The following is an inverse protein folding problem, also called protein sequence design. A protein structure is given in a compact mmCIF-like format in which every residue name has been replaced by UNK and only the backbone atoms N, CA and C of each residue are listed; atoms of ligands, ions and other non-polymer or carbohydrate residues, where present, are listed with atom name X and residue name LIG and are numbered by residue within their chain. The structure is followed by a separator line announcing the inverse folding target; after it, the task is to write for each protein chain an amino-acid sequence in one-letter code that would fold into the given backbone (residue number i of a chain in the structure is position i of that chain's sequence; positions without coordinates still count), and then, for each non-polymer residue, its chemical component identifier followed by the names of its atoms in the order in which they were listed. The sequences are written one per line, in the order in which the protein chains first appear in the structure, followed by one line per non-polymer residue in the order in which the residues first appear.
data_IF_230724835156
#
_entry.id   IF_230724835156
#
_cell.length_a   1.000
_cell.length_b   1.000
_cell.length_c   1.000
_cell.angle_alpha   90.00
_cell.angle_beta   90.00
_cell.angle_gamma   90.00
#
_symmetry.space_group_name_H-M   'P 1'
#
loop_
_entity.id
_entity.type
_entity.pdbx_description
1 polymer ?
#
# COMPACT_ATOMS: atom_id res chain seq x y z
N UNK A 1 -12.05 -10.40 1.63
CA UNK A 1 -10.87 -9.66 2.07
C UNK A 1 -10.29 -9.74 3.54
N UNK A 2 -9.40 -9.91 3.85
CA UNK A 2 -8.58 -9.85 4.76
C UNK A 2 -9.30 -8.79 6.34
N UNK A 3 -9.04 -8.88 7.42
CA UNK A 3 -9.26 -8.11 8.60
C UNK A 3 -8.38 -6.60 8.27
N UNK A 4 -6.85 -6.89 7.64
CA UNK A 4 -6.16 -5.77 6.89
C UNK A 4 -6.33 -4.65 6.22
N UNK A 5 -7.56 -5.22 5.15
CA UNK A 5 -7.08 -4.72 3.75
C UNK A 5 -8.54 -4.08 4.58
N UNK A 6 -9.87 -4.88 4.91
CA UNK A 6 -10.77 -3.86 5.67
C UNK A 6 -10.44 -2.19 6.15
N UNK A 7 -9.90 -3.03 7.68
CA UNK A 7 -8.98 -1.42 8.53
C UNK A 7 -8.58 -0.38 7.63
N UNK A 8 -7.42 -0.99 6.61
CA UNK A 8 -6.86 -0.16 5.71
C UNK A 8 -7.83 0.42 4.51
N UNK A 9 -9.28 0.01 4.46
CA UNK A 9 -10.41 0.40 3.34
C UNK A 9 -9.55 0.44 2.07
N UNK A 10 -8.38 -0.88 1.63
CA UNK A 10 -7.52 -1.36 0.29
C UNK A 10 -8.83 -1.76 -0.41
N UNK A 11 -8.79 -1.22 -1.77
CA UNK A 11 -9.87 -1.80 -2.77
C UNK A 11 -8.73 -2.26 -4.07
N UNK A 12 -9.50 -2.84 -4.74
CA UNK A 12 -8.69 -3.60 -6.01
C UNK A 12 -8.79 -1.70 -6.87
N UNK A 13 -7.75 -1.92 -7.73
CA UNK A 13 -7.71 -0.92 -8.67
C UNK A 13 -8.38 -1.32 -10.33
N UNK A 14 -7.94 -0.70 -11.06
CA UNK A 14 -7.85 -0.90 -12.63
C UNK A 14 -6.52 -1.88 -13.07
N UNK A 15 -6.71 -3.13 -13.31
CA UNK A 15 -5.66 -3.85 -13.90
C UNK A 15 -4.98 -4.68 -12.56
N UNK A 16 -4.58 -5.97 -13.00
CA UNK A 16 -3.51 -6.26 -11.85
C UNK A 16 -2.78 -6.06 -11.28
N UNK A 17 -2.18 -6.00 -9.53
CA UNK A 17 -1.22 -5.42 -9.22
C UNK A 17 -1.53 -3.66 -9.09
N UNK A 18 -2.90 -3.66 -9.21
CA UNK A 18 -3.07 -2.07 -8.97
C UNK A 18 -4.36 -1.84 -8.01
N UNK A 19 -4.24 -1.26 -6.81
CA UNK A 19 -5.10 -0.85 -5.86
C UNK A 19 -5.34 0.66 -5.69
N UNK A 20 -6.48 1.02 -4.23
CA UNK A 20 -6.42 2.32 -4.22
C UNK A 20 -6.87 2.33 -2.86
N UNK A 21 -6.84 3.59 -2.28
CA UNK A 21 -7.46 3.52 -0.95
C UNK A 21 -7.33 5.19 -0.31
N UNK A 22 -8.54 4.92 0.15
CA UNK A 22 -9.17 6.62 0.84
C UNK A 22 -7.57 6.85 2.12
N UNK A 23 -7.39 7.80 2.18
CA UNK A 23 -6.66 8.84 3.86
C UNK A 23 -7.52 8.85 4.81
N UNK A 24 -8.27 7.85 5.29
CA UNK A 24 -9.44 7.67 6.61
C UNK A 24 -8.48 8.76 7.24
N UNK A 25 -9.77 9.00 8.12
CA UNK A 25 -9.57 10.16 9.86
C UNK A 25 -8.18 9.07 10.58
N UNK A 26 -8.97 7.56 10.57
CA UNK A 26 -8.18 6.42 11.28
C UNK A 26 -7.14 6.33 11.37
N UNK A 27 -6.43 6.47 9.53
CA UNK A 27 -5.36 5.97 8.99
C UNK A 27 -4.06 7.27 8.86
N UNK A 28 -4.57 8.65 9.57
CA UNK A 28 -3.83 9.40 9.45
C UNK A 28 -3.47 10.44 10.61
N UNK A 29 -2.06 10.86 10.47
CA UNK A 29 -1.39 11.38 11.47
C UNK A 29 -2.76 12.41 12.54
N UNK A 30 -2.39 13.01 13.66
CA UNK A 30 -3.34 14.28 14.81
C UNK A 30 -2.78 15.27 13.78
N UNK A 31 -2.15 15.95 12.48
CA UNK A 31 -1.51 17.04 11.47
C UNK A 31 -2.90 16.77 10.38
N UNK A 32 -3.57 15.75 10.68
CA UNK A 32 -4.55 15.09 9.33
C UNK A 32 -3.79 14.54 8.13
N UNK A 33 -2.52 14.51 8.38
CA UNK A 33 -1.87 13.49 7.08
C UNK A 33 -1.29 12.27 7.26
N UNK A 34 -1.31 11.59 6.08
CA UNK A 34 -0.65 10.16 6.31
C UNK A 34 0.21 9.64 6.92
N UNK A 35 -0.37 8.74 7.94
CA UNK A 35 0.54 8.49 8.93
C UNK A 35 1.52 7.36 8.24
N UNK A 36 3.10 7.50 8.62
CA UNK A 36 4.21 6.60 7.58
C UNK A 36 3.71 5.45 7.91
N UNK A 37 3.29 4.57 9.26
CA UNK A 37 2.89 3.21 8.97
C UNK A 37 1.83 2.68 8.84
N UNK A 38 0.98 3.62 8.46
CA UNK A 38 -0.45 3.20 7.09
C UNK A 38 -0.15 3.20 5.95
N UNK A 39 0.92 3.90 6.03
CA UNK A 39 2.03 3.71 4.36
C UNK A 39 2.61 2.40 4.02
N UNK A 40 3.44 2.23 5.38
CA UNK A 40 3.55 0.56 5.11
C UNK A 40 3.33 -0.53 5.08
N UNK A 41 1.64 -0.18 6.39
CA UNK A 41 1.14 -1.51 5.88
C UNK A 41 0.15 -1.74 4.65
N UNK A 42 0.17 -0.20 3.93
CA UNK A 42 -0.70 -0.56 2.82
C UNK A 42 0.61 -1.26 1.86
N UNK A 43 1.70 -0.83 1.81
CA UNK A 43 2.78 -1.39 1.18
C UNK A 43 2.93 -3.33 1.32
N UNK A 44 2.96 -3.56 2.54
CA UNK A 44 2.73 -4.83 2.89
C UNK A 44 1.72 -5.65 2.40
N UNK A 45 0.40 -5.13 2.54
CA UNK A 45 -0.82 -6.03 2.09
C UNK A 45 -0.97 -6.06 1.01
N UNK A 46 -0.49 -5.34 -0.07
CA UNK A 46 -0.30 -4.81 -1.32
C UNK A 46 0.80 -5.74 -1.96
N UNK A 47 2.16 -6.09 -1.59
CA UNK A 47 3.26 -6.58 -2.22
C UNK A 47 2.62 -8.42 -1.59
N UNK A 48 1.98 -8.91 -0.34
CA UNK A 48 1.12 -10.07 -0.10
C UNK A 48 0.36 -10.27 -1.20
N UNK A 49 -0.70 -9.45 -1.41
CA UNK A 49 -1.95 -10.09 -2.39
C UNK A 49 -1.11 -10.20 -3.63
N UNK A 50 -0.09 -9.60 -4.10
CA UNK A 50 0.32 -9.92 -5.33
C UNK A 50 1.03 -10.95 -5.39
N UNK A 51 1.73 -11.23 -4.35
CA UNK A 51 2.71 -12.55 -4.02
C UNK A 51 2.55 -13.45 -3.76
N UNK A 52 1.47 -13.11 -2.99
CA UNK A 52 0.79 -14.60 -2.42
C UNK A 52 2.06 -15.27 -1.39
N UNK A 53 2.73 -14.20 -0.35
CA UNK A 53 3.33 -14.27 -0.17
C UNK A 53 3.94 -13.26 1.60
N UNK A 54 4.58 -14.02 2.80
CA UNK A 54 4.70 -13.12 3.74
C UNK A 54 6.15 -12.11 3.33
N UNK A 55 5.94 -10.75 3.86
CA UNK A 55 6.96 -9.93 3.71
C UNK A 55 7.71 -10.73 4.84
N UNK A 56 9.30 -10.63 4.07
CA UNK A 56 10.04 -10.91 5.37
C UNK A 56 10.80 -9.52 5.59
N UNK A 57 11.02 -8.25 4.56
CA UNK A 57 11.75 -7.15 4.60
C UNK A 57 11.31 -6.62 3.88
N UNK A 58 11.61 -5.33 4.19
CA UNK A 58 11.08 -4.18 3.33
C UNK A 58 12.02 -2.76 3.48
N UNK A 59 12.20 -2.31 2.75
CA UNK A 59 12.56 -0.62 2.60
C UNK A 59 11.62 0.23 2.20
N UNK A 60 11.60 1.56 2.88
CA UNK A 60 10.09 2.14 2.82
C UNK A 60 10.78 3.77 2.21
N UNK A 61 10.93 4.52 1.23
CA UNK A 61 11.39 5.95 1.21
C UNK A 61 9.95 6.62 0.77
N UNK A 62 10.05 7.40 1.83
CA UNK A 62 8.72 8.51 1.83
C UNK A 62 9.44 9.81 1.32
N UNK A 63 8.47 9.87 0.06
CA UNK A 63 8.98 11.28 -0.44
C UNK A 63 7.83 12.38 -0.56
N UNK A 64 6.38 12.02 0.26
CA UNK A 64 5.61 12.84 0.43
C UNK A 64 4.83 12.69 1.01
N UNK A 65 3.94 13.23 1.64
CA UNK A 65 2.73 12.71 2.42
C UNK A 65 1.17 13.50 1.77
N UNK A 66 0.01 12.77 2.40
CA UNK A 66 -0.98 13.31 1.37
C UNK A 66 -1.97 13.27 2.63
N UNK A 67 -2.88 14.15 2.55
CA UNK A 67 -4.05 14.91 3.41
C UNK A 67 -5.15 14.05 3.83
N UNK A 68 -5.67 14.41 4.84
CA UNK A 68 -6.96 12.59 5.32
C UNK A 68 -7.77 12.92 4.23
N UNK A 69 -8.91 12.22 3.33
CA UNK A 69 -9.85 12.12 2.42
C UNK A 69 -9.17 12.32 1.33
N UNK A 70 -7.81 12.03 1.00
CA UNK A 70 -7.13 12.09 -0.25
C UNK A 70 -7.21 10.50 -1.02
N UNK A 71 -7.53 10.49 -1.73
CA UNK A 71 -7.45 9.20 -2.47
C UNK A 71 -6.00 8.53 -3.10
N UNK A 72 -5.90 7.25 -2.90
CA UNK A 72 -4.04 6.98 -3.47
C UNK A 72 -4.53 6.08 -3.68
N UNK A 73 -3.88 5.84 -5.05
CA UNK A 73 -3.42 4.85 -5.85
C UNK A 73 -2.13 4.09 -5.95
N UNK A 74 -1.95 2.88 -5.45
CA UNK A 74 -1.29 1.75 -5.46
C UNK A 74 -0.70 0.99 -6.33
N UNK A 75 0.34 0.77 -6.93
CA UNK A 75 0.90 0.43 -7.85
C UNK A 75 1.86 -1.00 -7.70
N UNK A 76 1.67 -2.19 -7.90
CA UNK A 76 2.53 -2.89 -7.20
C UNK A 76 3.53 -3.47 -8.73
N UNK A 77 4.71 -4.08 -8.48
CA UNK A 77 5.36 -4.58 -9.63
C UNK A 77 6.42 -5.64 -8.93
N UNK A 78 6.00 -6.61 -9.94
CA UNK A 78 7.10 -8.06 -9.00
C UNK A 78 8.45 -8.07 -10.24
N UNK A 79 9.69 -7.70 -9.46
CA UNK A 79 10.67 -7.39 -10.15
C UNK A 79 11.31 -8.18 -10.11
N UNK A 80 11.42 -9.43 -9.12
CA UNK A 80 12.45 -10.78 -9.79
C UNK A 80 11.27 -11.30 -8.70
N UNK A 81 10.72 -12.62 -9.64
CA UNK A 81 10.12 -13.62 -9.21
C UNK A 81 11.10 -14.45 -8.89
N UNK A 82 10.75 -15.20 -8.02
CA UNK A 82 11.35 -17.02 -7.66
C UNK A 82 11.30 -17.55 -6.72
N UNK A 83 12.20 -18.48 -6.54
CA UNK A 83 10.76 -19.96 -6.11
C UNK A 83 10.56 -19.83 -5.08
N UNK A 84 11.93 -19.01 -4.36
CA UNK A 84 11.82 -18.65 -2.72
C UNK A 84 11.61 -17.56 -2.16
N UNK A 85 11.64 -16.53 -3.10
CA UNK A 85 11.35 -15.36 -2.65
C UNK A 85 10.89 -14.30 -3.98
N UNK A 86 10.63 -13.18 -3.62
CA UNK A 86 10.26 -12.60 -4.36
C UNK A 86 10.41 -11.18 -4.07
N UNK A 87 11.10 -10.45 -4.97
CA UNK A 87 11.24 -8.75 -4.99
C UNK A 87 9.96 -8.13 -5.61
N UNK A 88 9.36 -7.44 -4.98
CA UNK A 88 7.86 -6.40 -5.08
C UNK A 88 8.23 -5.10 -4.69
N UNK A 89 8.08 -3.86 -5.73
CA UNK A 89 8.14 -2.62 -5.67
C UNK A 89 6.65 -1.97 -5.40
N UNK A 90 6.55 -1.54 -4.86
CA UNK A 90 5.28 -0.68 -4.34
C UNK A 90 5.17 0.88 -4.35
N UNK A 91 4.69 1.46 -5.26
CA UNK A 91 4.53 2.71 -5.50
C UNK A 91 3.27 3.25 -5.22
N UNK A 92 3.23 4.18 -4.23
CA UNK A 92 2.17 4.97 -3.69
C UNK A 92 1.66 6.40 -4.47
N UNK A 93 1.02 6.89 -4.79
CA UNK A 93 0.58 8.59 -5.09
C UNK A 93 -1.00 8.93 -5.05
N UNK A 94 -1.08 9.79 -5.23
CA UNK A 94 -2.25 10.79 -5.08
C UNK A 94 -2.74 10.66 -6.23
N UNK A 95 -4.16 9.89 -5.95
CA UNK A 95 -4.89 9.53 -7.54
C UNK A 95 -5.14 11.49 -8.19
N UNK A 96 -4.86 11.17 -9.56
CA UNK A 96 -5.19 12.42 -10.52
C UNK A 96 -7.03 12.72 -10.83
#
# INVERSE_FOLDING_TARGET
MTTDEDFLGLLPGTGDGRFHFTVQNHLARLDGRLYGGTAIAVSIATAEAVSDRTALWMTTQFIATAPANEEISVHTEVLAPGRRTNQVRVTGKKRD
#
